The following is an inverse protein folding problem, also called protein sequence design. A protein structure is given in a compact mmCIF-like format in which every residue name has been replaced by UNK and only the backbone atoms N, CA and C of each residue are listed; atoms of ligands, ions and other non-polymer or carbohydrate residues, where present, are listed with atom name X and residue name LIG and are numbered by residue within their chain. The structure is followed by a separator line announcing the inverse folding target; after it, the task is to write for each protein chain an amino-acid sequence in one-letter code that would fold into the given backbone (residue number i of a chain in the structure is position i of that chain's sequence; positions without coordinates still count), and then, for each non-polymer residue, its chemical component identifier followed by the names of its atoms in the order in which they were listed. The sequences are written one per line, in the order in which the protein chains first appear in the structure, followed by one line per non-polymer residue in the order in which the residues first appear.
data_IF_041568684180
#
_entry.id   IF_041568684180
#
_cell.length_a   1.000
_cell.length_b   1.000
_cell.length_c   1.000
_cell.angle_alpha   90.00
_cell.angle_beta   90.00
_cell.angle_gamma   90.00
#
_symmetry.space_group_name_H-M   'P 1'
#
loop_
_entity.id
_entity.type
_entity.pdbx_description
1 polymer ?
#
# COMPACT_ATOMS: atom_id res chain seq x y z
N UNK A 1 2.97 5.14 12.14
CA UNK A 1 1.12 5.09 11.79
C UNK A 1 1.31 3.80 12.46
N UNK A 2 -0.39 3.24 12.73
CA UNK A 2 -0.28 1.77 13.50
C UNK A 2 -0.84 0.77 12.25
N UNK A 3 -0.98 0.01 12.28
CA UNK A 3 -1.20 -1.50 11.56
C UNK A 3 -2.67 -1.35 10.66
N UNK A 4 -3.34 -0.69 11.60
CA UNK A 4 -4.71 -0.72 11.87
C UNK A 4 -5.55 0.54 10.82
N UNK A 5 -4.36 1.69 10.79
CA UNK A 5 -5.00 2.66 10.10
C UNK A 5 -4.28 2.49 8.66
N UNK A 6 -3.03 1.85 8.53
CA UNK A 6 -2.68 1.44 7.58
C UNK A 6 -3.40 0.55 6.63
N UNK A 7 -3.92 -0.80 7.22
CA UNK A 7 -4.90 -1.08 6.99
C UNK A 7 -5.79 -0.63 6.22
N UNK A 8 -6.78 0.05 7.18
CA UNK A 8 -8.02 1.29 6.90
C UNK A 8 -7.65 1.72 5.11
N UNK A 9 -6.15 2.49 5.66
CA UNK A 9 -6.05 3.36 4.22
C UNK A 9 -5.61 2.77 3.16
N UNK A 10 -5.04 1.20 3.19
CA UNK A 10 -4.74 0.26 1.88
C UNK A 10 -5.80 -0.27 1.31
N UNK A 11 -7.22 -0.43 2.41
CA UNK A 11 -8.42 -1.04 1.73
C UNK A 11 -9.12 -0.25 0.89
N UNK A 12 -9.40 1.55 1.85
CA UNK A 12 -10.18 1.99 0.89
C UNK A 12 -9.52 2.79 -0.53
N UNK A 13 -7.88 2.85 -0.49
CA UNK A 13 -7.11 3.10 -1.67
C UNK A 13 -7.96 1.91 -2.89
N UNK A 14 -7.57 0.51 -1.96
CA UNK A 14 -8.24 -0.61 -3.11
C UNK A 14 -9.48 -0.50 -3.53
N UNK A 15 -10.10 -0.14 -2.87
CA UNK A 15 -11.85 0.06 -3.06
C UNK A 15 -12.43 1.02 -3.91
N UNK A 16 -12.17 2.18 -3.98
CA UNK A 16 -11.84 3.06 -4.79
C UNK A 16 -11.07 3.24 -5.81
N UNK A 17 -10.43 2.17 -6.10
CA UNK A 17 -9.42 2.14 -7.27
C UNK A 17 -10.52 1.70 -8.67
N UNK A 18 -9.95 2.08 -9.76
CA UNK A 18 -10.36 2.44 -10.98
C UNK A 18 -10.55 1.10 -11.87
N UNK A 19 -11.21 0.65 -12.20
CA UNK A 19 -11.04 -0.70 -12.42
C UNK A 19 -9.65 -1.27 -13.13
N UNK A 20 -9.13 -2.70 -13.37
CA UNK A 20 -7.98 -2.82 -13.67
C UNK A 20 -6.84 -2.25 -12.94
N UNK A 21 -6.94 -0.83 -11.82
CA UNK A 21 -5.85 -0.46 -11.51
C UNK A 21 -5.93 -0.47 -9.66
N UNK A 22 -6.30 -1.52 -9.30
CA UNK A 22 -5.89 -1.93 -7.92
C UNK A 22 -4.49 -2.58 -7.61
N UNK A 23 -4.20 -2.70 -8.35
CA UNK A 23 -3.01 -3.20 -8.25
C UNK A 23 -1.78 -1.85 -7.99
N UNK A 24 -1.85 -1.34 -8.45
CA UNK A 24 -1.62 -0.03 -9.39
C UNK A 24 -1.84 1.47 -7.91
N UNK A 25 -2.57 0.91 -7.91
CA UNK A 25 -3.35 1.81 -6.14
C UNK A 25 -2.40 1.04 -4.74
N UNK A 26 -2.09 -0.30 -5.17
CA UNK A 26 -1.49 -0.66 -3.70
C UNK A 26 -0.24 -0.49 -3.80
N UNK A 27 0.50 0.39 -5.11
CA UNK A 27 2.10 0.53 -5.56
C UNK A 27 1.97 1.69 -4.71
N UNK A 28 0.74 2.82 -5.53
CA UNK A 28 0.95 4.15 -4.68
C UNK A 28 0.49 3.84 -3.50
N UNK A 29 -0.18 3.60 -2.81
CA UNK A 29 0.09 3.37 -1.15
C UNK A 29 1.18 3.33 -0.67
N UNK A 30 2.21 1.78 -1.17
CA UNK A 30 3.17 1.94 -0.52
C UNK A 30 3.98 3.02 -1.02
N UNK A 31 4.12 3.84 -1.96
CA UNK A 31 4.75 4.96 -2.21
C UNK A 31 4.46 6.27 -1.48
N UNK A 32 3.33 6.35 -1.31
CA UNK A 32 2.54 7.34 -0.51
C UNK A 32 3.01 7.43 0.93
N UNK A 33 3.66 6.39 1.79
CA UNK A 33 3.49 6.05 2.82
C UNK A 33 4.85 5.17 3.42
N UNK A 34 5.85 5.53 2.84
CA UNK A 34 6.90 4.57 2.64
C UNK A 34 7.34 4.86 3.87
N UNK A 35 7.69 6.28 4.15
CA UNK A 35 8.19 6.27 5.81
C UNK A 35 7.72 5.73 7.04
N UNK A 36 6.07 5.58 6.51
CA UNK A 36 5.35 5.49 7.75
C UNK A 36 5.14 4.20 7.55
N UNK A 37 5.06 3.23 6.51
CA UNK A 37 5.41 1.95 6.57
C UNK A 37 6.50 1.08 6.96
N UNK A 38 8.08 1.49 7.08
CA UNK A 38 8.94 1.01 7.39
C UNK A 38 9.00 0.37 8.95
N UNK A 39 9.71 -1.11 8.74
CA UNK A 39 9.71 -2.18 9.49
C UNK A 39 8.07 -2.53 9.34
N UNK A 40 6.94 -2.38 9.46
CA UNK A 40 5.86 -3.05 9.36
C UNK A 40 5.57 -4.28 8.23
N UNK A 41 4.33 -5.06 9.25
CA UNK A 41 4.48 -6.77 8.88
C UNK A 41 3.53 -5.70 7.61
N UNK A 42 4.00 -5.58 6.22
CA UNK A 42 2.85 -5.69 4.94
C UNK A 42 2.34 -6.75 4.48
N UNK A 43 2.53 -8.05 4.70
CA UNK A 43 1.27 -9.45 4.65
C UNK A 43 -0.27 -8.91 5.64
N UNK A 44 0.07 -8.87 6.61
CA UNK A 44 -0.77 -8.33 7.65
C UNK A 44 -1.43 -7.03 7.50
N UNK A 45 -0.83 -6.20 6.87
CA UNK A 45 -1.70 -5.12 6.52
C UNK A 45 -2.23 -5.29 5.52
N UNK A 46 -2.08 -6.03 4.67
CA UNK A 46 -2.77 -6.70 3.54
C UNK A 46 -4.33 -7.67 4.08
N UNK A 47 -3.73 -8.51 4.54
CA UNK A 47 -5.02 -9.21 5.25
C UNK A 47 -5.31 -8.65 6.23
N UNK A 48 -6.01 -7.48 6.75
CA UNK A 48 -6.26 -6.60 7.57
C UNK A 48 -7.28 -5.78 6.68
N UNK A 49 -6.78 -5.28 5.85
CA UNK A 49 -7.70 -4.62 4.50
C UNK A 49 -8.23 -5.60 3.88
N UNK A 50 -8.51 -6.44 3.82
CA UNK A 50 -9.30 -7.81 3.37
C UNK A 50 -8.72 -7.84 1.75
N UNK A 51 -7.70 -7.78 1.42
CA UNK A 51 -7.03 -8.17 0.36
C UNK A 51 -6.23 -9.54 0.22
N UNK A 52 -5.72 -9.93 -0.72
CA UNK A 52 -5.16 -10.89 -0.67
C UNK A 52 -2.96 -10.87 -0.09
N UNK A 53 -2.99 -11.33 0.75
CA UNK A 53 -2.01 -11.46 1.71
C UNK A 53 -0.63 -11.25 0.70
N UNK A 54 -0.78 -11.44 -0.76
CA UNK A 54 0.26 -11.30 -1.89
C UNK A 54 0.42 -9.72 -2.41
N UNK A 55 -0.30 -9.19 -2.27
CA UNK A 55 -0.24 -7.61 -2.07
C UNK A 55 0.94 -7.09 -1.10
N UNK A 56 1.23 -8.19 -0.30
CA UNK A 56 2.41 -7.40 0.68
C UNK A 56 3.48 -6.82 -0.04
N UNK A 57 4.06 -8.26 -1.64
CA UNK A 57 5.04 -8.08 -2.18
C UNK A 57 4.87 -6.40 -3.20
N UNK A 58 3.93 -6.23 -3.14
CA UNK A 58 3.24 -4.53 -4.48
C UNK A 58 3.50 -3.62 -3.59
N UNK A 59 3.02 -3.70 -1.89
CA UNK A 59 3.37 -2.81 -1.17
C UNK A 59 5.41 -2.03 -0.41
N UNK A 60 5.65 -3.42 -0.78
CA UNK A 60 7.06 -3.49 -0.45
C UNK A 60 7.76 -2.73 -1.80
N UNK A 61 7.46 -3.21 -2.92
CA UNK A 61 7.82 -2.42 -4.36
C UNK A 61 7.57 -1.27 -4.84
N UNK A 62 5.79 -0.76 -4.02
CA UNK A 62 6.23 0.57 -3.55
C UNK A 62 7.08 1.45 -2.68
N UNK A 63 7.09 0.75 -1.55
CA UNK A 63 7.97 1.36 -0.58
C UNK A 63 9.57 1.60 -1.32
N UNK A 64 10.02 0.50 -2.40
CA UNK A 64 11.33 0.60 -2.37
C UNK A 64 11.36 1.74 -3.67
N UNK A 65 10.22 2.05 -4.41
CA UNK A 65 9.85 2.92 -5.45
C UNK A 65 10.04 4.44 -5.00
N UNK A 66 10.00 4.49 -3.68
CA UNK A 66 9.47 5.92 -3.34
C UNK A 66 10.68 6.90 -3.40
N UNK A 67 12.03 6.38 -3.20
CA UNK A 67 13.46 7.01 -3.35
C UNK A 67 13.65 7.51 -4.42
N UNK A 68 13.09 7.24 -5.65
CA UNK A 68 13.34 7.09 -7.02
C UNK A 68 12.08 8.47 -7.42
N UNK A 69 10.97 8.03 -6.86
CA UNK A 69 9.80 9.06 -7.49
C UNK A 69 9.21 10.34 -6.94
N UNK A 70 8.26 11.33 -7.40
CA UNK A 70 7.95 12.25 -6.95
C UNK A 70 5.85 11.77 -7.73
N UNK A 71 5.28 11.96 -6.00
CA UNK A 71 4.06 12.08 -7.12
C UNK A 71 3.25 12.84 -7.75
N UNK A 72 2.48 13.09 -8.32
CA UNK A 72 2.14 14.05 -9.14
C UNK A 72 0.79 14.84 -8.42
N UNK A 73 0.92 15.66 -8.28
CA UNK A 73 -0.33 17.35 -8.25
C UNK A 73 -1.23 16.94 -9.13
#
# INVERSE_FOLDING_TARGET
MKIEDAAKILAQMYSTAPDKEKAVHVHLFGIRYADELDGMPLQEIAVRAGISKNYGTEIRKGINLARYVALKS
#
